data_IF_934699828525
#
_entry.id   IF_934699828525
#
_cell.length_a   1.000
_cell.length_b   1.000
_cell.length_c   1.000
_cell.angle_alpha   90.00
_cell.angle_beta   90.00
_cell.angle_gamma   90.00
#
_symmetry.space_group_name_H-M   'P 1'
#
loop_
_entity.id
_entity.type
_entity.pdbx_description
1 polymer ?
#
# COMPACT_ATOMS: atom_id res chain seq x y z
N UNK A 1 2.96 -9.11 -1.44
CA UNK A 1 4.48 -8.76 -1.75
C UNK A 1 5.68 -10.44 -1.91
N UNK A 2 5.20 -11.27 -1.36
CA UNK A 2 5.83 -12.37 -1.97
C UNK A 2 5.29 -12.86 -3.27
N UNK A 3 3.81 -13.22 -3.12
CA UNK A 3 3.01 -13.79 -4.39
C UNK A 3 3.26 -12.57 -5.18
N UNK A 4 3.82 -11.23 -5.36
CA UNK A 4 3.62 -10.44 -6.24
C UNK A 4 4.80 -10.80 -6.95
N UNK A 5 6.10 -10.57 -6.35
CA UNK A 5 7.37 -10.93 -7.20
C UNK A 5 7.34 -12.54 -7.65
N UNK A 6 6.78 -13.74 -7.21
CA UNK A 6 6.52 -14.62 -7.93
C UNK A 6 5.80 -14.64 -9.39
N UNK A 7 4.97 -13.69 -9.37
CA UNK A 7 3.89 -13.57 -10.64
C UNK A 7 4.98 -12.62 -11.70
N UNK A 8 5.43 -11.44 -11.07
CA UNK A 8 6.62 -10.91 -11.90
C UNK A 8 7.63 -11.65 -12.33
N UNK A 9 8.03 -12.77 -11.88
CA UNK A 9 9.22 -13.97 -12.58
C UNK A 9 8.35 -14.84 -13.68
N UNK A 10 7.28 -15.19 -12.96
CA UNK A 10 6.49 -16.28 -14.03
C UNK A 10 6.21 -15.06 -14.97
N UNK A 11 5.58 -13.96 -15.46
CA UNK A 11 5.68 -13.59 -16.34
C UNK A 11 6.64 -12.82 -17.47
N UNK A 12 7.67 -13.08 -16.68
CA UNK A 12 8.81 -12.73 -17.36
C UNK A 12 9.08 -10.97 -17.39
N UNK A 13 8.43 -10.56 -16.23
CA UNK A 13 8.86 -9.15 -16.82
C UNK A 13 10.55 -8.61 -16.24
N UNK A 14 10.53 -7.41 -17.07
CA UNK A 14 12.17 -6.40 -16.97
C UNK A 14 12.91 -6.78 -15.78
N UNK A 15 13.99 -7.62 -15.72
CA UNK A 15 14.89 -8.21 -14.99
C UNK A 15 15.43 -7.06 -14.02
N UNK A 16 15.10 -5.77 -14.25
CA UNK A 16 15.48 -4.53 -12.97
C UNK A 16 13.76 -4.56 -12.60
N UNK A 17 13.21 -4.57 -12.80
CA UNK A 17 11.60 -4.51 -12.41
C UNK A 17 11.34 -5.61 -10.97
N UNK A 18 11.89 -7.02 -11.39
CA UNK A 18 11.95 -8.26 -10.80
C UNK A 18 13.21 -7.97 -9.17
N UNK A 19 14.24 -7.34 -9.52
CA UNK A 19 15.78 -7.18 -9.10
C UNK A 19 15.33 -6.21 -8.02
N UNK A 20 14.05 -5.23 -8.36
CA UNK A 20 13.69 -3.99 -7.68
C UNK A 20 12.81 -4.74 -6.56
N UNK A 21 11.95 -5.17 -7.00
CA UNK A 21 10.76 -5.65 -6.28
C UNK A 21 11.81 -7.11 -5.27
N UNK A 22 12.38 -7.92 -5.26
CA UNK A 22 12.50 -8.70 -4.60
C UNK A 22 13.10 -7.97 -3.10
N UNK A 23 13.44 -6.74 -3.45
CA UNK A 23 14.30 -6.14 -1.80
C UNK A 23 12.55 -6.00 -1.15
N UNK A 24 11.37 -5.78 -1.46
CA UNK A 24 10.28 -5.19 -1.20
C UNK A 24 10.19 -5.96 0.36
N UNK A 25 10.22 -7.73 0.12
CA UNK A 25 9.70 -8.79 1.24
C UNK A 25 10.82 -8.29 2.09
N UNK A 26 11.93 -8.06 2.16
CA UNK A 26 13.02 -7.98 3.06
C UNK A 26 12.90 -6.42 3.76
N UNK A 27 12.38 -5.53 2.72
CA UNK A 27 12.27 -4.38 4.06
C UNK A 27 10.76 -4.52 4.89
N UNK A 28 9.99 -5.04 4.00
CA UNK A 28 8.63 -5.29 5.12
C UNK A 28 8.76 -6.01 6.17
N UNK A 29 9.80 -7.38 6.09
CA UNK A 29 10.35 -8.30 7.72
C UNK A 29 10.74 -7.01 8.38
N UNK A 30 12.35 -6.02 8.02
CA UNK A 30 12.70 -5.21 8.68
C UNK A 30 11.68 -4.22 9.29
N UNK A 31 10.66 -3.81 8.77
CA UNK A 31 9.50 -2.51 9.10
C UNK A 31 8.36 -3.43 10.42
N UNK A 32 8.23 -4.34 10.13
CA UNK A 32 7.52 -5.25 10.83
C UNK A 32 8.73 -5.77 12.46
N UNK A 33 9.61 -5.78 12.44
CA UNK A 33 10.46 -6.22 13.46
C UNK A 33 11.09 -4.84 14.12
N UNK A 34 11.06 -3.76 13.17
CA UNK A 34 10.90 -2.20 14.05
C UNK A 34 9.70 -1.95 14.88
N UNK A 35 8.87 -2.40 14.22
CA UNK A 35 7.20 -1.70 14.89
C UNK A 35 7.49 -2.58 16.16
N UNK A 36 7.55 -4.20 16.14
CA UNK A 36 7.33 -4.97 17.17
C UNK A 36 8.43 -4.30 17.99
N UNK A 37 9.35 -4.14 17.83
CA UNK A 37 10.81 -3.74 18.88
C UNK A 37 9.74 -2.44 19.71
N UNK A 38 9.57 -1.43 19.14
CA UNK A 38 8.77 0.19 19.79
C UNK A 38 7.92 -0.49 20.69
N UNK A 39 6.40 -1.42 20.09
CA UNK A 39 5.79 -1.95 21.20
C UNK A 39 6.22 -2.72 22.19
N UNK A 40 7.54 -3.32 22.03
CA UNK A 40 8.12 -3.93 23.19
C UNK A 40 8.61 -3.01 24.30
N UNK A 41 9.54 -2.12 23.45
CA UNK A 41 10.13 -0.78 24.62
C UNK A 41 9.00 0.00 25.55
N UNK A 42 7.78 0.20 24.52
CA UNK A 42 6.43 0.44 25.25
C UNK A 42 5.80 -0.19 26.22
N UNK A 43 6.24 -1.56 26.28
CA UNK A 43 5.68 -2.41 27.12
C UNK A 43 4.22 -3.10 26.81
N UNK A 44 3.94 -2.72 25.48
CA UNK A 44 2.78 -3.73 24.73
C UNK A 44 3.30 -4.51 23.94
N UNK A 45 4.09 -5.35 23.81
CA UNK A 45 5.10 -6.46 23.09
C UNK A 45 3.68 -7.81 23.33
N UNK A 46 3.41 -7.83 22.27
CA UNK A 46 2.37 -9.61 22.35
C UNK A 46 2.80 -10.31 21.12
N UNK A 47 2.14 -11.52 21.62
CA UNK A 47 2.83 -12.28 20.57
C UNK A 47 2.19 -12.27 19.03
N UNK A 48 2.66 -12.38 17.97
CA UNK A 48 1.41 -12.13 17.37
C UNK A 48 0.81 -12.94 16.51
N UNK A 49 -0.24 -13.86 16.39
CA UNK A 49 -0.70 -15.38 15.26
C UNK A 49 -1.72 -14.14 14.68
N UNK A 50 -1.49 -15.21 13.08
CA UNK A 50 -2.03 -15.08 12.09
C UNK A 50 -2.36 -16.18 11.35
N UNK A 51 -3.32 -16.02 10.22
CA UNK A 51 -3.80 -16.97 9.37
C UNK A 51 -2.82 -16.77 8.31
N UNK A 52 -2.03 -17.75 7.77
CA UNK A 52 -1.00 -17.50 6.39
C UNK A 52 -1.87 -17.12 5.40
N UNK A 53 -2.72 -18.08 4.99
CA UNK A 53 -3.55 -17.90 3.76
C UNK A 53 -4.80 -16.88 3.81
N UNK A 54 -4.75 -16.40 5.45
CA UNK A 54 -5.92 -14.61 4.85
C UNK A 54 -5.20 -13.91 4.97
N UNK A 55 -3.68 -13.95 5.15
CA UNK A 55 -2.48 -12.64 4.82
C UNK A 55 -2.31 -11.79 3.79
N UNK A 56 -2.70 -12.37 2.81
CA UNK A 56 -2.53 -11.78 1.29
C UNK A 56 -3.74 -12.53 0.82
N UNK A 57 -4.23 -10.87 0.20
CA UNK A 57 -5.38 -10.89 -0.67
C UNK A 57 -5.20 -11.60 -1.93
N UNK A 58 -6.05 -12.39 -2.58
CA UNK A 58 -5.92 -12.65 -3.85
C UNK A 58 -6.22 -12.27 -5.14
N UNK A 59 -5.56 -11.68 -6.01
CA UNK A 59 -5.94 -10.83 -7.28
C UNK A 59 -5.36 -11.47 -8.66
N UNK A 60 -6.48 -11.67 -9.52
CA UNK A 60 -6.06 -12.29 -11.00
C UNK A 60 -5.69 -13.39 -10.95
N UNK A 61 -6.60 -14.43 -9.70
CA UNK A 61 -6.29 -15.50 -9.89
C UNK A 61 -7.12 -16.39 -11.58
N UNK A 62 -6.21 -17.50 -11.72
CA UNK A 62 -6.79 -18.19 -13.14
C UNK A 62 -6.51 -17.23 -14.16
N UNK A 63 -6.00 -15.82 -13.89
CA UNK A 63 -5.24 -15.58 -15.03
C UNK A 63 -4.25 -15.70 -15.70
N UNK A 64 -3.66 -15.77 -17.10
CA UNK A 64 -2.29 -15.67 -17.69
C UNK A 64 -1.46 -15.17 -16.82
N UNK A 65 -0.13 -15.18 -16.34
CA UNK A 65 0.96 -14.63 -15.53
C UNK A 65 1.18 -12.67 -15.63
N UNK A 66 1.13 -12.63 -17.03
CA UNK A 66 1.47 -11.00 -16.65
C UNK A 66 0.11 -10.30 -16.08
N UNK A 67 -1.02 -10.93 -17.25
CA UNK A 67 -2.77 -10.25 -15.88
C UNK A 67 -2.54 -10.42 -14.78
N UNK A 68 -2.18 -11.26 -14.46
CA UNK A 68 -2.35 -11.84 -13.06
C UNK A 68 -0.98 -11.36 -12.27
N UNK A 69 -0.12 -10.76 -12.96
CA UNK A 69 0.94 -9.86 -11.77
C UNK A 69 0.39 -8.32 -11.89
N UNK A 70 -0.27 -7.76 -13.20
CA UNK A 70 -1.17 -6.61 -13.15
C UNK A 70 -1.98 -6.22 -12.37
N UNK A 71 -2.93 -7.18 -11.67
CA UNK A 71 -3.76 -7.18 -11.04
C UNK A 71 -3.29 -7.33 -9.73
N UNK A 72 -2.44 -7.63 -9.08
CA UNK A 72 -1.55 -7.70 -8.21
C UNK A 72 -0.99 -6.06 -7.94
N UNK A 73 -0.48 -5.92 -8.96
CA UNK A 73 0.24 -4.43 -9.14
C UNK A 73 -0.57 -3.47 -9.10
N UNK A 74 -1.76 -3.53 -9.54
CA UNK A 74 -2.65 -2.34 -9.66
C UNK A 74 -3.40 -2.43 -7.65
N UNK A 75 -3.69 -3.62 -7.01
CA UNK A 75 -4.07 -3.49 -6.05
C UNK A 75 -3.38 -3.39 -4.78
N UNK A 76 -1.68 -3.89 -4.61
CA UNK A 76 -1.23 -3.59 -3.76
C UNK A 76 -0.05 -2.14 -4.13
N UNK A 77 0.33 -2.02 -5.04
CA UNK A 77 1.44 -0.87 -5.26
C UNK A 77 0.22 0.62 -6.13
N UNK A 78 -0.40 0.44 -6.60
CA UNK A 78 -0.94 1.44 -7.62
C UNK A 78 -2.05 2.11 -6.74
N UNK A 79 -2.58 1.34 -5.95
CA UNK A 79 -3.81 1.75 -5.09
C UNK A 79 -3.29 1.49 -3.37
N UNK A 80 -2.90 0.37 -2.99
CA UNK A 80 -2.30 0.18 -1.26
C UNK A 80 -1.16 1.48 -0.80
N UNK A 81 0.04 1.00 -1.80
CA UNK A 81 1.24 1.69 -1.71
C UNK A 81 1.13 3.08 -2.01
N UNK A 82 0.60 3.71 -3.18
CA UNK A 82 0.07 5.25 -3.35
C UNK A 82 -0.85 5.63 -2.31
N UNK A 83 -1.54 4.89 -1.39
CA UNK A 83 -2.10 5.39 -0.59
C UNK A 83 -1.51 5.58 1.04
N UNK A 84 -0.73 4.44 1.38
CA UNK A 84 -0.48 4.02 3.13
C UNK A 84 1.34 5.20 2.45
N UNK A 85 1.94 5.12 2.05
CA UNK A 85 3.16 6.26 1.40
C UNK A 85 3.06 7.74 2.18
N UNK A 86 1.76 8.15 1.42
CA UNK A 86 1.64 9.42 2.63
C UNK A 86 1.38 9.75 3.83
N UNK A 87 0.58 8.56 4.25
CA UNK A 87 0.03 8.74 5.46
C UNK A 87 0.92 8.11 6.26
N UNK A 88 1.71 7.23 6.04
CA UNK A 88 2.64 6.94 6.78
C UNK A 88 3.93 8.27 7.13
N UNK A 89 4.14 8.80 5.79
CA UNK A 89 4.77 10.07 5.87
C UNK A 89 4.02 11.56 6.71
N UNK A 90 2.88 11.05 6.48
CA UNK A 90 1.43 12.22 8.00
C UNK A 90 2.32 11.84 9.30
N UNK A 91 1.97 10.48 9.99
CA UNK A 91 2.12 9.69 10.90
C UNK A 91 3.96 10.46 11.20
N UNK A 92 4.75 10.23 10.47
CA UNK A 92 6.00 10.56 10.96
C UNK A 92 6.48 11.80 11.15
N UNK A 93 5.61 12.35 10.41
CA UNK A 93 5.17 14.28 10.95
C UNK A 93 4.68 14.22 11.80
N UNK A 94 3.40 13.68 12.46
CA UNK A 94 3.08 14.00 13.57
C UNK A 94 3.95 13.25 14.51
N UNK A 95 4.57 12.29 14.80
CA UNK A 95 5.11 11.74 15.91
C UNK A 95 6.41 12.60 16.19
N UNK A 96 5.89 12.70 17.68
CA UNK A 96 7.40 13.79 18.36
C UNK A 96 8.32 12.83 19.41
N UNK A 97 7.71 11.52 19.80
CA UNK A 97 8.70 10.63 20.70
C UNK A 97 9.54 9.96 19.62
N UNK A 98 10.83 10.48 20.25
CA UNK A 98 12.30 9.79 19.83
C UNK A 98 12.71 8.87 18.84
N UNK A 99 11.77 7.92 19.49
CA UNK A 99 12.76 6.69 18.93
C UNK A 99 11.55 6.29 17.89
N UNK A 100 10.10 6.27 18.55
CA UNK A 100 9.15 6.28 17.48
C UNK A 100 9.46 6.99 16.06
N UNK A 101 9.67 7.97 16.38
CA UNK A 101 9.80 8.92 14.87
C UNK A 101 11.23 8.54 14.55
N UNK A 102 12.22 8.00 14.76
CA UNK A 102 13.49 7.55 14.20
C UNK A 102 12.97 6.18 13.02
N UNK A 103 12.23 5.37 14.14
CA UNK A 103 11.63 4.29 13.06
C UNK A 103 11.07 4.19 12.18
N UNK A 104 9.56 5.77 12.43
CA UNK A 104 9.15 5.91 10.80
C UNK A 104 9.59 6.56 9.93
N UNK A 105 10.90 7.22 10.47
CA UNK A 105 11.81 8.08 9.40
C UNK A 105 12.31 7.18 8.62
N UNK A 106 13.00 5.96 9.34
CA UNK A 106 13.64 5.03 8.62
C UNK A 106 12.93 3.88 7.24
N UNK A 107 11.48 3.45 7.98
CA UNK A 107 10.42 3.13 7.21
C UNK A 107 10.20 4.29 6.13
N UNK A 108 10.12 5.72 5.88
CA UNK A 108 9.55 6.08 4.97
C UNK A 108 10.51 6.24 3.61
N UNK A 109 11.65 6.51 4.19
CA UNK A 109 13.30 6.68 3.62
C UNK A 109 12.41 4.75 2.35
N UNK A 110 12.61 3.75 3.23
CA UNK A 110 12.32 2.93 2.66
C UNK A 110 11.71 2.88 1.45
N UNK A 111 10.46 3.35 1.26
CA UNK A 111 9.37 3.33 0.88
C UNK A 111 9.45 3.53 -0.53
N UNK A 112 10.18 4.67 -0.58
CA UNK A 112 10.85 5.51 -1.95
C UNK A 112 10.40 5.03 -3.25
N UNK A 113 11.00 3.71 -3.39
CA UNK A 113 11.31 2.47 -4.04
C UNK A 113 9.67 1.97 -4.40
N UNK A 114 8.77 1.92 -2.75
CA UNK A 114 7.66 1.07 -3.29
C UNK A 114 7.13 1.91 -4.02
N UNK A 115 6.81 3.06 -4.02
CA UNK A 115 5.72 4.24 -3.97
C UNK A 115 5.90 4.31 -5.76
N UNK A 116 7.10 4.15 -6.44
CA UNK A 116 7.19 4.55 -8.10
C UNK A 116 7.03 3.21 -8.47
N UNK A 117 7.53 1.40 -8.13
CA UNK A 117 7.78 0.46 -8.66
C UNK A 117 6.38 0.16 -9.22
N UNK A 118 4.81 0.57 -8.66
CA UNK A 118 3.80 0.24 -9.15
C UNK A 118 3.37 0.85 -10.59
N UNK A 119 4.01 2.10 -10.94
CA UNK A 119 3.92 2.90 -12.09
C UNK A 119 4.50 2.77 -13.27
N UNK A 120 5.58 2.18 -12.45
CA UNK A 120 6.92 1.84 -13.61
C UNK A 120 6.79 0.44 -14.17
N UNK A 121 5.87 -0.36 -13.25
CA UNK A 121 5.81 -1.99 -13.88
C UNK A 121 4.44 -1.74 -15.20
N UNK A 122 3.22 -0.86 -14.56
CA UNK A 122 2.21 -0.37 -15.78
C UNK A 122 2.81 -0.25 -16.84
N UNK A 123 3.37 0.95 -16.87
CA UNK A 123 3.77 1.63 -18.15
C UNK A 123 5.04 0.72 -19.05
N UNK A 124 4.96 -0.53 -18.33
CA UNK A 124 5.90 -1.65 -19.48
C UNK A 124 4.69 -2.55 -19.77
N UNK A 125 3.87 -3.05 -18.96
CA UNK A 125 3.25 -4.25 -18.58
C UNK A 125 1.77 -3.45 -19.89
N UNK A 126 1.09 -2.28 -19.56
CA UNK A 126 0.27 -1.81 -20.95
C UNK A 126 0.41 -2.10 -22.08
N UNK A 127 1.52 -2.19 -22.64
CA UNK A 127 1.67 -2.39 -24.30
C UNK A 127 1.90 -3.74 -24.54
N UNK A 128 1.31 -4.81 -23.63
CA UNK A 128 1.55 -6.03 -23.63
C UNK A 128 -0.10 -6.62 -23.49
N UNK A 129 -0.84 -5.84 -22.74
CA UNK A 129 -2.48 -6.07 -22.39
C UNK A 129 -3.20 -5.51 -23.46
N UNK A 130 -4.13 -6.36 -23.44
CA UNK A 130 -5.69 -6.02 -24.45
C UNK A 130 -6.57 -5.43 -23.51
N UNK A 131 -7.44 -4.20 -24.40
CA UNK A 131 -8.30 -3.80 -24.12
C UNK A 131 -9.51 -3.83 -22.77
N UNK A 132 -9.73 -5.58 -22.93
CA UNK A 132 -10.30 -6.34 -21.83
C UNK A 132 -9.47 -6.33 -20.34
N UNK A 133 -8.49 -6.63 -20.79
CA UNK A 133 -7.13 -7.25 -19.49
C UNK A 133 -7.42 -5.92 -19.06
N UNK A 134 -7.27 -4.24 -19.52
CA UNK A 134 -6.83 -2.93 -18.90
C UNK A 134 -8.40 -2.82 -18.28
N UNK A 135 -9.72 -2.80 -19.00
CA UNK A 135 -10.85 -2.55 -17.81
C UNK A 135 -10.95 -3.58 -16.82
N UNK A 136 -10.55 -5.09 -16.90
CA UNK A 136 -10.20 -5.65 -15.78
C UNK A 136 -9.21 -4.90 -14.53
N UNK A 137 -8.36 -4.30 -15.09
CA UNK A 137 -7.66 -3.77 -14.09
C UNK A 137 -8.51 -2.50 -12.93
N UNK A 138 -8.80 -1.82 -14.21
CA UNK A 138 -10.19 -0.99 -13.63
C UNK A 138 -11.16 -1.29 -12.83
N UNK A 139 -11.65 -2.14 -12.94
CA UNK A 139 -12.53 -2.92 -11.54
C UNK A 139 -11.44 -3.78 -10.19
N UNK A 140 -10.47 -3.90 -10.70
CA UNK A 140 -9.54 -4.36 -9.07
C UNK A 140 -9.10 -3.51 -8.73
N UNK A 141 -8.83 -2.13 -9.58
CA UNK A 141 -8.27 -0.60 -8.64
C UNK A 141 -9.67 -0.35 -7.78
N UNK A 142 -10.63 -0.19 -8.09
CA UNK A 142 -12.39 -0.10 -7.94
C UNK A 142 -12.28 -0.47 -6.62
N UNK A 143 -12.23 -1.92 -6.70
CA UNK A 143 -12.16 -3.11 -5.41
C UNK A 143 -11.28 -2.75 -4.47
N UNK A 144 -10.10 -2.59 -4.88
CA UNK A 144 -9.49 -2.22 -3.67
C UNK A 144 -9.35 -0.77 -3.16
N UNK A 145 -10.22 0.33 -3.78
CA UNK A 145 -10.42 1.45 -3.57
C UNK A 145 -11.52 1.05 -2.40
N UNK A 146 -12.91 0.47 -2.63
CA UNK A 146 -13.81 0.05 -2.23
C UNK A 146 -13.39 -0.05 -0.68
N UNK A 147 -12.20 -1.64 -0.61
CA UNK A 147 -12.17 -1.72 0.86
C UNK A 147 -11.34 -0.99 1.57
N UNK A 148 -10.80 0.71 1.11
CA UNK A 148 -10.03 1.36 1.76
C UNK A 148 -11.33 2.16 2.41
N UNK A 149 -11.99 2.70 1.61
CA UNK A 149 -13.25 3.36 1.59
C UNK A 149 -14.23 2.87 2.95
N UNK A 150 -14.31 1.69 2.74
CA UNK A 150 -15.16 1.11 4.25
C UNK A 150 -14.27 1.23 5.74
N UNK A 151 -13.10 0.83 5.72
CA UNK A 151 -11.91 1.48 6.95
C UNK A 151 -12.55 3.05 7.45
N UNK A 152 -12.57 3.76 5.74
CA UNK A 152 -12.48 5.17 6.76
C UNK A 152 -14.12 5.21 6.64
N UNK A 153 -14.93 4.73 6.29
CA UNK A 153 -16.44 5.37 6.70
C UNK A 153 -16.41 4.45 8.21
N UNK A 154 -15.90 2.79 8.34
CA UNK A 154 -15.82 3.19 9.96
C UNK A 154 -15.18 3.83 11.10
N UNK A 155 -14.06 4.13 10.48
CA UNK A 155 -13.09 5.37 11.49
C UNK A 155 -13.96 6.74 11.30
N UNK A 156 -14.57 7.10 10.44
CA UNK A 156 -15.83 7.75 10.83
C UNK A 156 -17.02 7.72 11.67
N UNK A 157 -17.26 6.70 11.75
CA UNK A 157 -18.63 6.13 12.44
C UNK A 157 -18.31 6.11 13.98
N UNK A 158 -16.84 6.17 14.58
CA UNK A 158 -16.18 6.22 15.39
C UNK A 158 -16.37 7.24 16.78
N UNK A 159 -16.67 6.93 17.51
CA UNK A 159 -17.19 8.53 18.79
C UNK A 159 -15.64 9.26 18.41
N UNK A 160 -15.66 10.45 18.66
CA UNK A 160 -14.38 11.79 19.31
C UNK A 160 -13.68 10.67 20.01
N UNK A 161 -12.07 11.24 19.44
CA UNK A 161 -10.81 10.63 20.35
C UNK A 161 -11.05 11.33 21.63
N UNK A 162 -10.70 11.48 22.57
CA UNK A 162 -10.45 11.82 24.04
C UNK A 162 -9.31 12.26 23.12
N UNK A 163 -8.85 13.42 23.85
CA UNK A 163 -7.07 14.64 23.85
C UNK A 163 -6.38 13.30 24.52
N UNK A 164 -5.45 12.59 24.01
CA UNK A 164 -4.79 11.60 24.75
C UNK A 164 -3.32 11.70 23.85
N UNK A 165 -2.14 12.02 24.45
CA UNK A 165 -0.87 12.04 24.18
C UNK A 165 -0.56 10.73 23.04
N UNK A 166 -1.46 10.51 22.11
CA UNK A 166 -1.36 9.04 20.91
C UNK A 166 -0.59 9.99 19.93
N UNK A 167 -0.57 11.28 19.55
CA UNK A 167 0.24 11.98 18.70
C UNK A 167 1.53 11.90 19.05
N UNK A 168 1.93 11.44 20.21
CA UNK A 168 3.29 11.85 20.60
C UNK A 168 4.11 10.58 19.95
N UNK A 169 3.02 9.21 20.14
CA UNK A 169 3.79 8.00 19.04
C UNK A 169 3.25 7.87 17.71
N UNK A 170 2.87 9.26 17.01
CA UNK A 170 2.45 9.26 15.75
C UNK A 170 1.35 9.05 15.34
N UNK A 171 0.38 9.05 16.20
CA UNK A 171 -1.15 9.23 15.81
C UNK A 171 -1.21 9.97 14.93
N UNK A 172 -1.55 10.29 13.45
CA UNK A 172 -2.43 11.18 12.78
C UNK A 172 -3.93 11.05 13.39
N UNK A 173 -4.09 12.63 14.01
CA UNK A 173 -5.63 12.74 13.71
C UNK A 173 -6.80 12.11 13.00
N UNK A 174 -8.07 11.42 13.17
CA UNK A 174 -8.61 10.92 12.47
C UNK A 174 -9.05 11.85 11.17
N UNK A 175 -9.60 13.31 11.73
CA UNK A 175 -9.77 14.25 10.51
C UNK A 175 -8.86 14.51 9.34
N UNK A 176 -7.36 14.83 10.37
CA UNK A 176 -6.32 15.06 9.43
C UNK A 176 -5.87 13.87 8.65
N UNK A 177 -5.99 12.56 9.11
CA UNK A 177 -5.99 11.17 8.16
C UNK A 177 -7.14 11.38 7.09
N UNK A 178 -8.17 11.41 7.30
CA UNK A 178 -9.38 11.32 6.11
C UNK A 178 -8.79 12.37 5.31
N UNK A 179 -8.67 13.57 5.57
CA UNK A 179 -8.18 14.53 4.56
C UNK A 179 -7.05 14.22 3.92
N UNK A 180 -5.81 14.08 4.66
CA UNK A 180 -4.94 13.38 3.96
C UNK A 180 -4.79 12.33 2.84
N UNK A 181 -5.76 11.03 3.13
CA UNK A 181 -5.83 9.97 2.32
C UNK A 181 -7.38 10.05 1.10
N UNK A 182 -8.04 10.87 1.86
CA UNK A 182 -8.97 11.34 0.33
C UNK A 182 -8.14 12.22 -0.76
N UNK A 183 -7.36 13.21 -0.35
CA UNK A 183 -5.90 13.86 -1.25
C UNK A 183 -5.41 12.89 -1.82
N UNK A 184 -4.83 11.71 -1.04
CA UNK A 184 -3.68 10.97 -2.03
C UNK A 184 -4.46 10.16 -2.93
N UNK A 185 -5.48 9.57 -2.30
CA UNK A 185 -6.29 8.71 -3.60
C UNK A 185 -6.79 9.26 -4.76
N UNK A 186 -6.81 10.89 -5.02
CA UNK A 186 -7.09 11.85 -6.05
C UNK A 186 -6.18 11.84 -6.76
N UNK A 187 -4.97 12.18 -5.93
CA UNK A 187 -4.16 12.47 -6.62
C UNK A 187 -2.69 11.73 -7.03
N UNK A 188 -2.65 10.64 -6.33
CA UNK A 188 -1.76 9.10 -6.57
C UNK A 188 -2.29 8.47 -6.99
N UNK A 189 -3.99 7.88 -6.92
CA UNK A 189 -4.01 6.90 -7.47
C UNK A 189 -5.24 6.84 -8.75
N UNK A 190 -6.08 7.64 -8.60
CA UNK A 190 -7.19 7.78 -9.64
C UNK A 190 -6.36 8.68 -10.49
N UNK A 191 -6.07 9.95 -10.53
CA UNK A 191 -5.18 10.46 -11.63
C UNK A 191 -4.44 9.91 -12.22
N UNK A 192 -3.08 8.99 -11.83
CA UNK A 192 -2.20 8.14 -12.79
C UNK A 192 -3.07 7.06 -13.12
N UNK A 193 -4.17 6.33 -12.74
CA UNK A 193 -4.87 5.30 -13.13
C UNK A 193 -5.51 5.71 -14.65
N UNK A 194 -6.01 6.61 -14.58
CA UNK A 194 -6.70 7.78 -15.24
C UNK A 194 -5.94 8.02 -16.79
N UNK A 195 -5.20 8.66 -16.25
CA UNK A 195 -3.71 8.83 -17.35
C UNK A 195 -2.75 7.76 -18.03
N UNK A 196 -3.43 6.92 -17.68
CA UNK A 196 -2.82 5.23 -18.17
C UNK A 196 -4.16 4.59 -19.24
N UNK A 197 -4.83 5.51 -19.48
CA UNK A 197 -6.41 4.27 -19.75
C UNK A 197 -6.86 3.42 -18.96
N UNK A 198 -6.52 3.44 -17.47
CA UNK A 198 -7.09 2.76 -16.88
C UNK A 198 -8.82 3.23 -16.04
N UNK A 199 -10.01 2.79 -16.77
CA UNK A 199 -11.15 2.80 -16.26
C UNK A 199 -11.84 2.41 -14.83
N UNK A 200 -11.67 3.95 -14.24
CA UNK A 200 -12.47 3.69 -12.74
C UNK A 200 -13.38 4.29 -12.38
N UNK A 201 -14.29 3.62 -11.74
CA UNK A 201 -15.72 4.10 -11.03
C UNK A 201 -16.00 4.75 -10.36
N UNK A 202 -15.15 5.55 -9.82
CA UNK A 202 -15.01 6.78 -8.84
C UNK A 202 -14.95 7.74 -9.38
N UNK A 203 -15.61 8.99 -9.20
CA UNK A 203 -15.45 10.31 -9.96
C UNK A 203 -14.36 11.04 -9.38
#
# INVERSE_FOLDING_TARGET
MPATLRSLIECRAPLDLIALASRFPLDEMVHVELCARVAGELGGAVSLTYDPERMVASYGEGCEPLVKAAHQVVAFFCVGEALSIPLLHGTWKACTHPLTRAVLARIVEDEADHGTFGWTFLDWALHHLTPDDVEALGRTADAAIAGVEANWADLRARPPEAEVHASDLGWMRTEAYLVASERALQRQVLAPLRARGIPVSRA
#
